data_IF_789008513643
#
_entry.id   IF_789008513643
#
_cell.length_a   1.000
_cell.length_b   1.000
_cell.length_c   1.000
_cell.angle_alpha   90.00
_cell.angle_beta   90.00
_cell.angle_gamma   90.00
#
_symmetry.space_group_name_H-M   'P 1'
#
loop_
_entity.id
_entity.type
_entity.pdbx_description
1 polymer ?
#
# COMPACT_ATOMS: atom_id res chain seq x y z
N UNK A 1 -2.87 1.36 -7.69
CA UNK A 1 -3.10 2.26 -6.27
C UNK A 1 -4.30 3.28 -6.73
N UNK A 2 -5.70 3.04 -5.95
CA UNK A 2 -6.35 4.22 -5.91
C UNK A 2 -6.60 4.83 -4.85
N UNK A 3 -6.92 5.93 -4.05
CA UNK A 3 -6.96 6.19 -2.70
C UNK A 3 -7.76 7.95 -2.93
N UNK A 4 -8.70 8.06 -1.97
CA UNK A 4 -9.24 9.33 -1.59
C UNK A 4 -8.51 10.36 -0.91
N UNK A 5 -7.63 11.23 -0.85
CA UNK A 5 -7.26 12.07 0.24
C UNK A 5 -8.26 12.97 0.47
N UNK A 6 -8.22 13.53 1.61
CA UNK A 6 -9.04 14.66 2.05
C UNK A 6 -8.00 15.42 2.87
N UNK A 7 -8.13 16.23 2.59
CA UNK A 7 -7.69 18.17 3.01
C UNK A 7 -8.05 18.55 4.05
N UNK A 8 -7.74 18.74 5.54
CA UNK A 8 -9.16 19.12 6.61
C UNK A 8 -7.74 20.52 6.88
N UNK A 9 -7.81 21.37 6.19
CA UNK A 9 -7.18 22.78 6.80
C UNK A 9 -8.90 23.52 7.86
N UNK A 10 -8.30 24.28 8.91
CA UNK A 10 -9.54 25.02 9.59
C UNK A 10 -10.23 25.55 8.46
N UNK A 11 -11.53 25.22 8.20
CA UNK A 11 -12.30 25.50 7.65
C UNK A 11 -12.82 25.10 6.42
N UNK A 12 -11.90 24.26 5.63
CA UNK A 12 -12.38 24.14 4.10
C UNK A 12 -11.75 22.47 3.82
N UNK A 13 -12.60 22.06 3.64
CA UNK A 13 -12.01 20.27 3.15
C UNK A 13 -12.39 20.54 1.75
N UNK A 14 -11.29 19.52 1.21
CA UNK A 14 -11.01 19.57 -0.14
C UNK A 14 -10.65 17.79 -0.28
N UNK A 15 -11.48 17.13 -1.13
CA UNK A 15 -11.34 15.86 -1.41
C UNK A 15 -10.68 15.65 -3.00
N UNK A 16 -9.61 14.68 -2.75
CA UNK A 16 -8.69 14.96 -4.57
C UNK A 16 -9.11 13.12 -4.32
N UNK A 17 -9.13 12.19 -5.14
CA UNK A 17 -8.80 11.11 -5.95
C UNK A 17 -7.76 10.99 -6.86
N UNK A 18 -6.97 10.41 -5.96
CA UNK A 18 -5.82 10.01 -6.94
C UNK A 18 -5.77 8.55 -7.33
N UNK A 19 -5.08 8.27 -8.80
CA UNK A 19 -4.65 7.19 -9.13
C UNK A 19 -3.65 6.84 -9.36
N UNK A 20 -2.59 5.68 -8.91
CA UNK A 20 -0.69 5.04 -9.61
C UNK A 20 -1.09 4.09 -9.75
N UNK A 21 0.06 3.79 -10.86
CA UNK A 21 0.57 2.52 -11.03
C UNK A 21 1.71 2.43 -10.51
N UNK A 22 2.23 1.07 -9.37
CA UNK A 22 3.20 0.83 -9.24
C UNK A 22 3.95 -0.83 -9.34
N UNK A 23 5.03 -0.79 -9.77
CA UNK A 23 5.51 -2.47 -10.16
C UNK A 23 6.11 -2.93 -8.97
N UNK A 24 6.26 -4.20 -8.51
CA UNK A 24 7.37 -4.59 -6.90
C UNK A 24 7.09 -6.02 -7.01
N UNK A 25 8.32 -6.52 -6.36
CA UNK A 25 8.85 -7.71 -6.42
C UNK A 25 8.74 -8.20 -5.33
N UNK A 26 8.09 -9.05 -5.28
CA UNK A 26 7.39 -9.97 -3.78
C UNK A 26 8.63 -11.72 -3.38
N UNK A 27 8.78 -11.49 -2.56
CA UNK A 27 9.14 -13.12 -2.53
C UNK A 27 8.11 -13.73 -1.13
N UNK A 28 8.22 -14.83 -1.59
CA UNK A 28 6.86 -15.29 -0.68
C UNK A 28 7.15 -16.96 -0.29
N UNK A 29 6.98 -17.58 0.85
CA UNK A 29 7.41 -18.80 1.33
C UNK A 29 5.80 -19.62 1.66
N UNK A 30 5.67 -20.46 1.32
CA UNK A 30 4.53 -21.30 1.55
C UNK A 30 4.37 -22.83 2.16
N UNK A 31 3.41 -22.93 2.84
CA UNK A 31 3.36 -24.72 3.31
C UNK A 31 2.16 -25.08 2.77
N UNK A 32 2.35 -26.53 1.94
CA UNK A 32 1.09 -27.18 1.67
C UNK A 32 0.60 -27.73 2.46
N UNK A 33 -0.72 -28.16 2.82
CA UNK A 33 -1.27 -28.92 3.72
C UNK A 33 -1.87 -30.54 2.50
N UNK A 34 -1.99 -31.48 3.54
CA UNK A 34 -2.27 -32.77 2.97
C UNK A 34 -3.39 -32.59 2.02
N UNK A 35 -4.55 -31.49 2.35
CA UNK A 35 -6.05 -31.52 1.78
C UNK A 35 -5.56 -30.35 0.68
N UNK A 36 -4.28 -29.58 0.35
CA UNK A 36 -4.40 -28.82 -0.47
C UNK A 36 -4.31 -27.54 -0.59
N UNK A 37 -4.79 -27.10 0.52
CA UNK A 37 -4.81 -25.70 1.22
C UNK A 37 -3.53 -25.30 1.28
N UNK A 38 -2.95 -24.34 0.98
CA UNK A 38 -1.46 -23.31 0.95
C UNK A 38 -1.55 -22.25 2.14
N UNK A 39 -0.60 -22.11 2.92
CA UNK A 39 -0.57 -20.69 4.01
C UNK A 39 0.69 -20.57 3.79
N UNK A 40 0.72 -19.15 3.30
CA UNK A 40 2.03 -18.59 3.05
C UNK A 40 2.53 -17.20 3.69
N UNK A 41 3.23 -16.72 3.65
CA UNK A 41 3.36 -15.35 3.76
C UNK A 41 4.61 -14.99 3.05
N UNK A 42 4.06 -13.82 2.38
CA UNK A 42 4.83 -12.55 1.31
C UNK A 42 5.34 -11.32 1.80
N UNK A 43 6.32 -11.09 1.35
CA UNK A 43 7.29 -9.58 1.35
C UNK A 43 7.45 -8.66 0.26
N UNK A 44 6.79 -7.25 0.15
CA UNK A 44 7.77 -6.90 -0.70
C UNK A 44 8.59 -5.81 0.16
N UNK A 45 9.52 -6.33 -0.26
CA UNK A 45 10.59 -5.79 0.42
C UNK A 45 11.06 -3.93 0.05
N UNK A 46 10.18 -3.95 -1.00
CA UNK A 46 11.06 -2.41 -1.86
C UNK A 46 9.89 -1.17 -1.02
N UNK A 47 10.06 0.12 -1.48
CA UNK A 47 9.73 0.82 -1.38
C UNK A 47 8.90 1.25 -2.90
N UNK A 48 7.56 1.76 -2.58
CA UNK A 48 7.05 2.43 -4.08
C UNK A 48 6.62 3.33 -3.49
N UNK A 49 6.62 4.79 -4.30
CA UNK A 49 5.78 5.67 -4.30
C UNK A 49 4.40 5.64 -4.61
N UNK A 50 3.14 5.64 -3.52
CA UNK A 50 2.30 5.86 -3.89
C UNK A 50 1.63 7.56 -3.63
N UNK A 51 2.12 8.15 -3.74
CA UNK A 51 1.44 9.84 -4.25
C UNK A 51 2.75 10.88 -3.82
N UNK A 52 2.55 11.61 -4.77
CA UNK A 52 3.33 13.23 -4.33
C UNK A 52 3.09 14.21 -4.65
N UNK A 53 2.94 15.46 -4.05
CA UNK A 53 2.32 16.59 -4.43
C UNK A 53 3.31 17.63 -4.16
N UNK A 54 3.51 18.96 -5.17
CA UNK A 54 4.31 19.59 -5.16
C UNK A 54 3.57 21.24 -5.45
N UNK A 55 2.76 22.24 -4.52
CA UNK A 55 2.49 23.07 -4.44
C UNK A 55 3.36 24.78 -3.79
N UNK A 56 2.73 25.63 -4.99
CA UNK A 56 3.50 26.75 -4.87
C UNK A 56 2.42 27.64 -3.89
N UNK A 57 2.42 28.48 -2.36
CA UNK A 57 1.16 28.87 -1.96
C UNK A 57 2.20 29.94 -1.07
N UNK A 58 0.92 30.68 -0.35
CA UNK A 58 1.67 31.45 0.36
C UNK A 58 0.73 31.05 1.93
N UNK A 59 1.42 30.72 2.87
CA UNK A 59 1.06 29.99 4.22
C UNK A 59 1.28 31.23 5.25
N UNK A 60 0.31 31.57 6.16
CA UNK A 60 0.28 32.55 7.11
C UNK A 60 0.67 32.24 8.96
N UNK A 61 1.57 32.26 9.02
CA UNK A 61 2.12 31.58 10.52
C UNK A 61 2.41 32.86 11.37
N UNK A 62 2.33 32.53 12.79
CA UNK A 62 2.13 32.95 13.97
C UNK A 62 3.09 34.50 13.66
N UNK A 63 4.44 34.01 13.08
CA UNK A 63 5.62 34.95 12.95
C UNK A 63 5.73 35.60 11.69
N UNK A 64 4.37 35.24 10.66
CA UNK A 64 4.55 36.40 9.79
C UNK A 64 4.04 35.56 8.36
N UNK A 65 3.89 35.76 7.29
CA UNK A 65 3.77 35.04 6.25
C UNK A 65 5.16 34.33 5.57
N UNK A 66 4.58 33.20 4.89
CA UNK A 66 5.86 32.34 4.24
C UNK A 66 5.02 32.40 3.23
N UNK A 67 6.25 32.28 1.83
CA UNK A 67 5.63 32.27 0.57
C UNK A 67 6.81 30.87 -0.19
N UNK A 68 6.71 30.30 -0.85
CA UNK A 68 7.26 29.28 -1.52
C UNK A 68 6.89 27.60 -1.95
N UNK A 69 7.35 26.59 -2.63
CA UNK A 69 6.75 25.43 -2.76
C UNK A 69 7.37 24.22 -1.77
N UNK A 70 5.94 23.62 -1.78
CA UNK A 70 5.26 22.76 -0.08
C UNK A 70 5.24 21.96 -0.96
N UNK A 71 6.52 20.40 -1.10
CA UNK A 71 6.19 19.20 -1.22
C UNK A 71 6.75 18.33 -0.83
N UNK A 72 5.37 17.22 -0.30
CA UNK A 72 5.06 15.97 0.04
C UNK A 72 5.14 14.97 -0.92
N UNK A 73 5.40 13.62 -0.44
CA UNK A 73 5.51 12.70 -1.17
C UNK A 73 5.01 11.32 0.37
N UNK A 74 4.48 10.49 -0.19
CA UNK A 74 4.38 9.44 0.32
C UNK A 74 4.70 7.45 -0.24
N UNK A 75 5.23 6.70 0.39
CA UNK A 75 5.70 5.44 0.13
C UNK A 75 5.64 4.25 0.82
N UNK A 76 4.88 3.42 -0.02
CA UNK A 76 4.65 2.10 1.13
C UNK A 76 6.28 1.92 0.55
N UNK A 77 6.36 0.85 2.67
CA UNK A 77 7.43 -0.14 2.26
C UNK A 77 7.28 -1.16 3.50
N UNK A 78 8.39 -1.92 2.98
CA UNK A 78 7.82 -3.43 4.03
C UNK A 78 6.45 -4.11 3.96
N UNK A 79 5.73 -4.25 2.73
CA UNK A 79 4.11 -4.67 2.65
C UNK A 79 4.63 -6.32 3.36
N UNK A 80 4.08 -6.47 4.25
CA UNK A 80 4.08 -8.38 4.70
C UNK A 80 2.68 -8.63 4.34
N UNK A 81 2.19 -9.68 4.08
CA UNK A 81 0.73 -10.60 3.83
C UNK A 81 1.32 -11.92 4.49
N UNK A 82 0.14 -12.22 4.95
CA UNK A 82 0.28 -13.10 5.42
C UNK A 82 -1.26 -14.20 4.90
N UNK A 83 -1.60 -15.35 4.19
CA UNK A 83 -2.40 -15.86 3.75
C UNK A 83 -2.70 -17.55 3.41
N UNK A 84 -3.36 -17.60 2.71
CA UNK A 84 -4.17 -19.08 2.47
C UNK A 84 -4.68 -18.84 0.66
N UNK A 85 -4.18 -19.99 0.18
CA UNK A 85 -4.60 -20.25 -1.11
C UNK A 85 -5.51 -22.00 -0.63
N UNK A 86 -6.75 -21.55 -1.41
CA UNK A 86 -7.77 -22.39 -1.36
C UNK A 86 -8.13 -23.05 -2.64
N UNK A 87 -7.61 -24.05 -3.20
CA UNK A 87 -7.73 -24.98 -4.00
C UNK A 87 -9.00 -24.84 -4.80
N UNK A 88 -9.60 -24.69 -5.87
CA UNK A 88 -10.90 -24.48 -6.71
C UNK A 88 -10.50 -25.52 -8.13
N UNK A 89 -11.15 -26.64 -7.60
CA UNK A 89 -11.22 -27.82 -8.41
C UNK A 89 -9.82 -28.20 -8.70
N UNK A 90 -9.75 -29.68 -9.44
CA UNK A 90 -8.47 -30.02 -10.18
C UNK A 90 -7.56 -29.22 -11.19
N UNK A 91 -7.56 -28.08 -11.54
CA UNK A 91 -7.10 -27.32 -12.95
C UNK A 91 -6.26 -26.48 -12.42
N UNK A 92 -5.88 -26.41 -11.33
CA UNK A 92 -5.04 -25.49 -10.53
C UNK A 92 -5.48 -24.00 -10.08
N UNK A 93 -7.14 -23.79 -10.33
CA UNK A 93 -7.39 -22.71 -10.20
C UNK A 93 -7.36 -22.75 -8.41
N UNK A 94 -7.09 -21.69 -8.07
CA UNK A 94 -7.34 -21.84 -6.49
C UNK A 94 -8.14 -19.89 -5.98
N UNK A 95 -8.70 -19.51 -4.87
CA UNK A 95 -9.09 -18.34 -4.29
C UNK A 95 -8.38 -17.93 -3.43
N UNK A 96 -7.78 -16.77 -3.18
CA UNK A 96 -6.50 -16.49 -1.89
C UNK A 96 -7.89 -15.64 -1.36
N UNK A 97 -6.83 -15.29 0.44
CA UNK A 97 -7.61 -14.91 1.48
C UNK A 97 -6.50 -14.51 2.14
N UNK A 98 -6.00 -13.15 2.48
CA UNK A 98 -5.12 -12.52 3.13
C UNK A 98 -5.18 -11.41 3.74
N UNK A 99 -4.26 -11.52 4.36
CA UNK A 99 -4.14 -9.55 5.37
C UNK A 99 -2.84 -9.94 5.82
N UNK A 100 -2.61 -8.45 6.24
CA UNK A 100 -1.18 -7.99 6.97
C UNK A 100 -1.38 -6.96 6.95
N UNK A 101 0.30 -6.63 7.15
CA UNK A 101 0.63 -4.62 7.63
C UNK A 101 1.38 -4.19 6.08
N UNK A 102 1.71 -2.91 6.05
CA UNK A 102 2.40 -2.31 5.46
C UNK A 102 2.79 -0.76 6.03
N UNK A 103 4.23 -0.14 6.11
CA UNK A 103 4.31 1.08 6.36
C UNK A 103 4.29 1.94 5.37
N UNK A 104 3.58 3.15 6.15
CA UNK A 104 3.55 4.30 4.89
C UNK A 104 4.92 5.29 5.31
N UNK A 105 5.55 5.31 4.64
CA UNK A 105 6.56 6.86 5.16
C UNK A 105 6.12 8.05 4.23
N UNK A 106 6.40 9.37 4.84
CA UNK A 106 6.43 10.27 4.52
C UNK A 106 7.51 11.19 4.28
N UNK A 107 7.51 12.13 3.16
CA UNK A 107 8.59 12.71 3.19
C UNK A 107 8.31 13.83 2.54
N UNK A 108 8.36 15.50 3.09
CA UNK A 108 8.21 16.19 3.36
C UNK A 108 8.88 17.44 3.34
N UNK A 109 8.89 18.72 2.62
CA UNK A 109 9.50 19.84 2.50
C UNK A 109 8.33 21.20 2.81
N UNK A 110 7.88 21.13 4.05
CA UNK A 110 6.91 22.48 4.29
C UNK A 110 7.43 23.54 4.44
N UNK A 111 7.43 24.71 3.94
CA UNK A 111 7.68 26.02 4.18
C UNK A 111 7.59 26.75 5.13
N UNK A 112 6.23 25.82 6.04
CA UNK A 112 5.90 25.93 7.09
C UNK A 112 7.04 25.16 8.54
N UNK A 113 7.71 24.35 8.48
CA UNK A 113 8.14 23.71 8.86
C UNK A 113 7.40 22.29 9.51
N UNK A 114 6.34 22.53 8.94
CA UNK A 114 5.11 21.08 9.58
C UNK A 114 5.76 19.71 9.16
N UNK A 115 5.89 18.60 9.60
CA UNK A 115 6.12 17.59 9.01
C UNK A 115 4.80 16.46 9.55
N UNK A 116 4.67 15.78 8.74
CA UNK A 116 3.71 14.33 9.40
C UNK A 116 4.60 13.50 9.18
N UNK A 117 3.98 11.90 10.25
CA UNK A 117 5.03 11.08 10.70
C UNK A 117 4.68 9.69 9.32
N UNK A 118 5.37 8.90 9.88
CA UNK A 118 4.86 7.92 9.39
C UNK A 118 3.86 6.88 10.02
N UNK A 119 3.16 6.14 9.53
CA UNK A 119 1.88 5.19 10.02
C UNK A 119 2.08 3.23 9.48
N UNK A 120 1.69 3.12 10.18
CA UNK A 120 1.55 1.16 9.72
C UNK A 120 -0.08 1.09 9.63
N UNK A 121 -0.23 0.51 8.06
CA UNK A 121 -1.71 0.14 8.13
C UNK A 121 -2.04 -1.24 8.01
N UNK A 122 -3.46 -2.04 8.44
CA UNK A 122 -3.54 -3.49 8.60
C UNK A 122 -4.32 -2.85 6.87
N UNK A 123 -4.69 -4.66 6.48
CA UNK A 123 -5.19 -4.53 5.10
C UNK A 123 -5.49 -6.14 4.97
N UNK A 124 -6.82 -6.59 4.21
CA UNK A 124 -7.19 -7.11 3.98
C UNK A 124 -7.21 -7.56 2.40
N UNK A 125 -6.87 -8.58 1.94
CA UNK A 125 -6.96 -9.26 0.07
C UNK A 125 -7.75 -10.61 0.26
N UNK A 126 -7.87 -10.31 -1.16
CA UNK A 126 -8.90 -11.48 -2.00
C UNK A 126 -8.26 -11.78 -2.68
N UNK A 127 -8.31 -12.40 -3.61
CA UNK A 127 -7.81 -12.99 -4.95
C UNK A 127 -7.72 -14.12 -5.76
N UNK A 128 -8.14 -14.32 -6.90
CA UNK A 128 -8.21 -15.49 -7.47
C UNK A 128 -6.61 -15.62 -7.87
N UNK A 129 -6.55 -17.08 -8.88
CA UNK A 129 -5.25 -17.08 -9.12
C UNK A 129 -5.29 -18.70 -10.02
N UNK A 130 -3.97 -18.78 -10.84
CA UNK A 130 -3.96 -20.16 -11.37
C UNK A 130 -2.58 -20.97 -10.87
N UNK A 131 -2.01 -21.80 -10.60
CA UNK A 131 -1.02 -22.57 -10.43
C UNK A 131 -0.84 -23.98 -12.02
N UNK A 132 0.52 -23.29 -12.20
CA UNK A 132 1.18 -24.71 -12.99
C UNK A 132 2.20 -25.00 -12.74
N UNK A 133 2.40 -26.81 -12.64
CA UNK A 133 3.31 -26.98 -12.15
C UNK A 133 3.88 -27.49 -13.26
N UNK A 134 5.54 -27.39 -13.01
CA UNK A 134 6.67 -27.76 -14.47
C UNK A 134 7.48 -28.72 -14.18
N UNK A 135 7.93 -29.10 -14.97
CA UNK A 135 9.39 -30.30 -14.38
C UNK A 135 10.24 -29.45 -13.26
N UNK A 136 10.47 -30.73 -12.10
CA UNK A 136 11.31 -30.57 -11.08
C UNK A 136 10.78 -29.69 -10.07
N UNK A 137 9.48 -30.08 -9.77
CA UNK A 137 9.30 -29.50 -8.43
C UNK A 137 9.07 -28.16 -8.85
N UNK A 138 9.19 -26.94 -9.78
CA UNK A 138 9.14 -25.66 -10.29
C UNK A 138 7.69 -25.80 -10.59
N UNK A 139 6.87 -24.23 -10.15
CA UNK A 139 5.78 -23.94 -10.77
C UNK A 139 6.05 -22.60 -11.43
N UNK A 140 4.32 -21.92 -12.02
CA UNK A 140 4.27 -20.93 -12.39
C UNK A 140 2.78 -20.74 -11.93
N UNK A 141 2.62 -19.35 -11.50
CA UNK A 141 1.30 -18.99 -10.78
C UNK A 141 1.06 -17.29 -11.61
N UNK A 142 -0.06 -17.47 -11.74
CA UNK A 142 -0.18 -16.06 -12.46
C UNK A 142 -2.02 -15.64 -11.27
N UNK A 143 -2.07 -14.33 -10.53
CA UNK A 143 -3.15 -14.32 -10.02
C UNK A 143 -3.38 -12.74 -10.10
N UNK A 144 -5.06 -12.72 -10.13
CA UNK A 144 -5.25 -11.02 -9.40
C UNK A 144 -5.75 -10.96 -8.29
N UNK A 145 -5.44 -9.63 -7.69
CA UNK A 145 -5.86 -9.50 -6.27
C UNK A 145 -5.87 -7.74 -5.94
N UNK A 146 -7.24 -8.19 -5.07
CA UNK A 146 -7.81 -6.84 -4.41
C UNK A 146 -7.18 -6.71 -2.90
N UNK A 147 -6.75 -5.27 -2.81
CA UNK A 147 -6.46 -5.30 -1.43
C UNK A 147 -7.12 -3.81 -0.73
N UNK A 148 -7.30 -3.84 0.47
CA UNK A 148 -8.55 -2.96 0.79
C UNK A 148 -7.79 -2.68 2.34
N UNK A 149 -6.95 -1.33 2.48
CA UNK A 149 -6.34 -0.99 3.77
C UNK A 149 -7.16 -0.26 4.76
N UNK A 150 -6.79 -0.17 5.72
CA UNK A 150 -7.02 0.34 6.78
C UNK A 150 -7.53 1.91 6.78
N UNK A 151 -8.15 3.03 6.84
CA UNK A 151 -8.27 4.84 6.36
C UNK A 151 -6.72 4.84 7.10
N UNK A 152 -6.50 5.52 6.87
CA UNK A 152 -4.70 6.26 7.44
C UNK A 152 -5.32 7.61 8.03
N UNK A 153 -5.14 8.36 9.19
CA UNK A 153 -5.10 9.85 9.63
C UNK A 153 -4.03 10.26 10.16
N UNK A 154 -2.95 11.24 9.16
CA UNK A 154 -1.62 11.66 9.86
C UNK A 154 -1.99 13.30 9.83
N UNK A 155 -1.32 13.85 11.42
CA UNK A 155 -1.60 14.67 11.79
C UNK A 155 0.00 15.48 11.82
N UNK A 156 -0.14 16.26 11.15
CA UNK A 156 1.33 17.42 11.39
C UNK A 156 1.80 17.91 12.44
N UNK A 157 3.01 18.11 12.50
CA UNK A 157 3.85 18.73 14.06
C UNK A 157 4.47 19.91 13.34
N UNK A 158 5.22 20.29 14.47
CA UNK A 158 6.08 21.65 13.89
C UNK A 158 5.51 22.82 13.46
N UNK A 159 4.48 22.90 13.20
CA UNK A 159 3.75 24.12 13.10
C UNK A 159 2.47 24.50 13.83
N UNK A 160 2.26 25.85 13.79
CA UNK A 160 1.12 26.48 14.93
C UNK A 160 -0.08 26.21 14.22
N UNK A 161 0.07 25.73 12.99
CA UNK A 161 -1.90 25.11 12.83
C UNK A 161 -1.13 23.78 12.25
N UNK A 162 -2.25 22.88 13.31
CA UNK A 162 -2.24 21.42 13.06
C UNK A 162 -2.94 21.16 11.35
N UNK A 163 -2.77 20.33 10.82
CA UNK A 163 -3.59 19.79 9.51
C UNK A 163 -3.47 18.64 9.38
N UNK A 164 -4.94 17.56 9.30
CA UNK A 164 -5.22 16.27 9.34
C UNK A 164 -5.07 16.18 7.80
N UNK A 165 -4.78 14.78 7.25
CA UNK A 165 -4.61 14.60 6.38
C UNK A 165 -5.01 12.88 6.55
N UNK A 166 -6.49 12.52 5.83
CA UNK A 166 -7.18 11.24 6.07
C UNK A 166 -7.38 10.58 4.72
N UNK A 167 -7.05 9.55 4.31
CA UNK A 167 -7.36 8.50 3.51
C UNK A 167 -7.57 7.60 3.47
N UNK A 168 -8.59 6.74 2.68
CA UNK A 168 -8.94 5.45 2.29
C UNK A 168 -7.84 5.00 1.02
N UNK A 169 -7.15 4.03 0.97
CA UNK A 169 -6.44 3.65 0.06
C UNK A 169 -7.20 1.72 -0.49
N UNK A 170 -6.94 1.75 -1.37
CA UNK A 170 -7.07 0.09 -2.07
C UNK A 170 -6.43 -0.37 -3.49
N UNK A 171 -5.77 -1.31 -3.39
CA UNK A 171 -4.88 -1.76 -4.66
C UNK A 171 -5.85 -2.77 -5.23
N UNK A 172 -5.69 -2.77 -6.67
CA UNK A 172 -5.96 -3.98 -7.76
C UNK A 172 -4.61 -4.37 -7.98
N UNK A 173 -4.36 -5.55 -7.99
CA UNK A 173 -2.69 -6.07 -8.79
C UNK A 173 -2.98 -6.75 -9.65
N UNK A 174 -2.38 -7.22 -10.86
CA UNK A 174 -1.74 -8.65 -11.26
C UNK A 174 -0.55 -8.88 -10.88
N UNK A 175 -0.11 -10.72 -10.40
CA UNK A 175 1.12 -10.90 -10.31
C UNK A 175 1.36 -11.99 -10.99
N UNK A 176 2.46 -12.51 -11.80
CA UNK A 176 3.24 -13.09 -12.20
C UNK A 176 4.20 -13.74 -11.54
N UNK A 177 4.43 -15.24 -10.49
CA UNK A 177 4.93 -16.00 -9.68
C UNK A 177 5.83 -16.98 -10.34
N UNK A 178 7.22 -17.10 -9.75
CA UNK A 178 7.56 -18.77 -10.07
C UNK A 178 8.47 -19.23 -9.12
N UNK A 179 7.78 -20.26 -8.69
CA UNK A 179 8.13 -21.02 -7.38
C UNK A 179 8.85 -22.28 -7.48
N UNK A 180 9.54 -22.74 -6.68
CA UNK A 180 9.56 -24.10 -6.53
C UNK A 180 9.50 -24.91 -5.27
N UNK A 181 8.78 -26.07 -5.44
CA UNK A 181 8.65 -27.01 -4.09
C UNK A 181 10.13 -27.72 -4.04
N UNK A 182 9.80 -28.57 -2.63
CA UNK A 182 10.99 -29.04 -2.04
C UNK A 182 10.45 -30.34 -0.63
#
# INVERSE_FOLDING_TARGET
VSGTQTLKTSGSKSSKTHSDEAMAAEIFIEKQTAEGLSVGVAIIPMSAEIGSNSVSRTDKLTSGTVTGTNKASADFSMHTTIYALMPMGSNGFYAKLGGGFVDVETTESLKTGASYGDESLNFATIGLGVDRDLANGTFVRVEAAYTDYEEFELKSTGSDAVSTISGDLETLSARISVGKSF
#
